data_IF_286589347755
#
_entry.id   IF_286589347755
#
_cell.length_a   1.000
_cell.length_b   1.000
_cell.length_c   1.000
_cell.angle_alpha   90.00
_cell.angle_beta   90.00
_cell.angle_gamma   90.00
#
_symmetry.space_group_name_H-M   'P 1'
#
loop_
_entity.id
_entity.type
_entity.pdbx_description
1 polymer ?
#
# COMPACT_ATOMS: atom_id res chain seq x y z
N UNK A 1 -5.35 10.63 -3.70
CA UNK A 1 -5.93 9.41 -2.16
C UNK A 1 -5.35 8.99 -2.10
N UNK A 2 -5.03 7.21 -3.05
CA UNK A 2 -4.09 5.88 -2.68
C UNK A 2 -2.50 6.66 -2.69
N UNK A 3 -2.29 7.58 -3.40
CA UNK A 3 -0.37 7.72 -3.67
C UNK A 3 0.15 8.68 -1.95
N UNK A 4 -0.62 9.30 -1.72
CA UNK A 4 -0.17 10.27 -0.21
C UNK A 4 -0.53 9.06 0.84
N UNK A 5 -1.47 7.83 0.94
CA UNK A 5 -1.45 6.90 1.91
C UNK A 5 -0.19 6.04 1.60
N UNK A 6 -0.02 5.42 0.43
CA UNK A 6 1.41 4.27 0.09
C UNK A 6 2.65 5.20 0.68
N UNK A 7 2.73 6.98 0.14
CA UNK A 7 4.16 7.68 0.57
C UNK A 7 4.18 7.42 2.39
N UNK A 8 2.83 7.53 3.29
CA UNK A 8 2.79 7.65 4.55
C UNK A 8 3.06 6.26 5.24
N UNK A 9 2.43 5.24 4.71
CA UNK A 9 3.08 3.73 5.07
C UNK A 9 4.55 3.75 4.61
N UNK A 10 5.49 4.26 3.63
CA UNK A 10 6.43 3.61 3.08
C UNK A 10 7.50 4.85 4.05
N UNK A 11 7.13 5.94 4.66
CA UNK A 11 7.59 6.61 5.55
C UNK A 11 7.81 6.10 7.03
N UNK A 12 6.45 5.74 6.86
CA UNK A 12 6.07 4.79 8.42
C UNK A 12 7.36 3.87 8.66
N UNK A 13 7.04 2.80 7.48
CA UNK A 13 8.15 1.56 7.44
C UNK A 13 9.67 2.02 7.45
N UNK A 14 10.10 3.20 7.15
CA UNK A 14 10.98 3.66 6.57
C UNK A 14 11.80 3.68 7.82
N UNK A 15 11.17 4.88 8.81
CA UNK A 15 11.28 5.43 9.92
C UNK A 15 11.24 4.39 11.27
N UNK A 16 10.15 3.42 10.86
CA UNK A 16 10.20 2.15 12.27
C UNK A 16 11.65 1.25 11.94
N UNK A 17 12.05 1.17 10.89
CA UNK A 17 13.56 0.20 10.64
C UNK A 17 14.83 0.96 10.86
N UNK A 18 14.83 2.18 10.75
CA UNK A 18 15.56 3.16 10.67
C UNK A 18 16.17 3.35 12.41
N UNK A 19 14.87 3.28 13.27
CA UNK A 19 14.71 3.27 14.85
C UNK A 19 15.20 1.75 15.23
N UNK A 20 15.08 0.62 14.63
CA UNK A 20 14.94 -0.47 15.27
C UNK A 20 16.69 -0.57 14.86
N UNK A 21 17.47 -0.16 13.75
CA UNK A 21 18.91 -0.23 13.64
C UNK A 21 19.31 0.75 14.50
N UNK A 22 19.17 1.83 14.36
CA UNK A 22 19.85 2.58 15.45
C UNK A 22 19.71 2.35 17.00
N UNK A 23 18.50 1.29 17.94
CA UNK A 23 18.48 0.97 18.72
C UNK A 23 19.31 -0.45 19.04
N UNK A 24 19.70 -1.44 17.71
CA UNK A 24 20.96 -1.99 18.25
C UNK A 24 22.09 -1.30 18.10
N UNK A 25 22.64 -0.54 16.73
CA UNK A 25 23.96 -0.19 16.79
C UNK A 25 24.66 0.85 18.49
N UNK A 26 23.64 1.48 19.22
CA UNK A 26 23.69 2.01 20.18
C UNK A 26 24.05 0.81 21.43
N UNK A 27 23.95 -0.46 21.00
CA UNK A 27 24.31 -1.00 22.26
C UNK A 27 25.46 -2.08 22.21
N UNK A 28 26.01 -1.66 21.15
CA UNK A 28 27.34 -2.32 20.83
C UNK A 28 28.71 -2.11 21.23
N UNK A 29 28.96 -1.01 21.96
CA UNK A 29 29.94 -0.68 22.56
C UNK A 29 30.24 -1.49 23.73
N UNK A 30 30.77 -2.10 24.12
CA UNK A 30 31.44 -3.14 24.74
C UNK A 30 30.79 -4.58 24.61
N UNK A 31 29.72 -5.02 23.20
CA UNK A 31 28.86 -5.98 24.04
C UNK A 31 30.00 -7.44 23.11
N UNK A 32 30.32 -8.50 24.29
CA UNK A 32 30.54 -9.52 23.40
C UNK A 32 29.68 -10.45 22.25
N UNK A 33 30.69 -10.69 21.28
CA UNK A 33 30.83 -11.40 20.01
C UNK A 33 28.96 -11.78 19.86
N UNK A 34 29.27 -13.15 20.75
CA UNK A 34 27.88 -14.02 20.75
C UNK A 34 26.28 -12.95 21.25
N UNK A 35 26.96 -12.11 22.31
CA UNK A 35 25.60 -11.32 22.22
C UNK A 35 25.53 -10.09 21.22
N UNK A 36 26.54 -9.79 20.48
CA UNK A 36 26.46 -9.17 19.02
C UNK A 36 25.63 -9.60 18.09
N UNK A 37 25.90 -10.96 17.85
CA UNK A 37 25.31 -11.84 17.09
C UNK A 37 23.56 -12.06 17.45
N UNK A 38 23.69 -12.61 18.19
CA UNK A 38 21.88 -12.75 18.53
C UNK A 38 21.11 -11.52 18.76
N UNK A 39 22.06 -10.15 18.82
CA UNK A 39 21.16 -9.12 18.55
C UNK A 39 20.95 -8.70 17.21
N UNK A 40 22.03 -9.01 16.06
CA UNK A 40 22.23 -8.38 14.78
C UNK A 40 21.18 -9.29 14.20
N UNK A 41 20.69 -11.09 14.56
CA UNK A 41 19.63 -11.87 14.34
C UNK A 41 18.14 -11.68 14.53
N UNK A 42 18.12 -11.26 15.89
CA UNK A 42 16.73 -10.37 16.23
C UNK A 42 16.57 -9.03 15.40
N UNK A 43 17.18 -8.46 14.92
CA UNK A 43 17.17 -7.26 14.35
C UNK A 43 16.70 -7.62 12.89
N UNK A 44 17.49 -8.91 12.14
CA UNK A 44 16.94 -9.22 10.83
C UNK A 44 15.67 -9.36 11.12
N UNK A 45 15.31 -10.19 12.48
CA UNK A 45 13.79 -11.00 12.30
C UNK A 45 12.75 -10.21 12.43
N UNK A 46 13.04 -8.84 13.04
CA UNK A 46 12.29 -7.52 13.32
C UNK A 46 11.83 -6.32 12.11
N UNK A 47 13.04 -7.08 11.31
CA UNK A 47 12.77 -6.28 10.12
C UNK A 47 12.47 -6.94 9.12
N UNK A 48 12.57 -8.01 8.72
CA UNK A 48 11.36 -8.96 7.67
C UNK A 48 10.48 -9.42 8.19
N UNK A 49 9.62 -9.58 9.47
CA UNK A 49 8.33 -9.31 9.95
C UNK A 49 8.04 -8.43 9.65
N UNK A 50 8.08 -6.95 10.12
CA UNK A 50 7.63 -5.38 9.31
C UNK A 50 8.01 -5.04 7.73
N UNK A 51 8.75 -5.89 7.35
CA UNK A 51 8.77 -6.26 6.08
C UNK A 51 7.63 -6.69 5.14
N UNK A 52 6.72 -7.68 5.62
CA UNK A 52 6.00 -8.94 5.17
C UNK A 52 4.32 -8.22 5.47
N UNK A 53 4.51 -7.33 6.98
CA UNK A 53 3.46 -6.46 7.25
C UNK A 53 2.77 -5.30 6.10
N UNK A 54 4.23 -4.41 6.06
CA UNK A 54 4.33 -3.66 5.30
C UNK A 54 3.72 -3.88 3.48
N UNK A 55 4.32 -4.74 3.08
CA UNK A 55 4.18 -5.24 1.86
C UNK A 55 2.81 -5.64 1.77
N UNK A 56 1.94 -6.49 2.76
CA UNK A 56 1.05 -6.48 2.90
C UNK A 56 -0.45 -5.22 2.87
N UNK A 57 -0.02 -4.34 3.62
CA UNK A 57 -0.56 -3.28 3.78
C UNK A 57 -0.49 -2.69 2.52
N UNK A 58 0.62 -2.60 1.79
CA UNK A 58 0.39 -1.69 0.50
C UNK A 58 -0.32 -2.40 -0.44
N UNK A 59 0.14 -3.78 -0.66
CA UNK A 59 -0.94 -4.67 -1.71
C UNK A 59 -2.49 -4.48 -1.22
N UNK A 60 -2.82 -4.31 0.30
CA UNK A 60 -4.57 -3.97 0.61
C UNK A 60 -4.90 -2.65 -0.13
N UNK A 61 -4.15 -1.59 0.09
CA UNK A 61 -4.50 -0.29 -0.80
C UNK A 61 -4.25 -0.21 -1.93
N UNK A 62 -3.44 -0.83 -2.67
CA UNK A 62 -3.15 -1.04 -3.93
C UNK A 62 -4.73 -1.69 -4.74
N UNK A 63 -5.10 -2.89 -4.05
CA UNK A 63 -5.65 -3.16 -4.20
C UNK A 63 -7.33 -2.76 -4.36
N UNK A 64 -7.44 -2.14 -2.95
CA UNK A 64 -9.09 -0.89 -3.16
C UNK A 64 -8.96 -0.29 -4.07
N UNK A 65 -7.85 0.43 -4.28
CA UNK A 65 -7.52 1.48 -5.80
C UNK A 65 -8.26 0.97 -6.62
N UNK A 66 -7.84 -0.06 -7.31
CA UNK A 66 -7.83 -0.69 -8.54
C UNK A 66 -9.21 -1.12 -8.41
N UNK A 67 -10.19 -1.82 -7.31
CA UNK A 67 -11.64 -2.23 -7.48
C UNK A 67 -12.61 -0.38 -7.41
N UNK A 68 -12.17 0.27 -6.71
CA UNK A 68 -12.71 1.75 -6.83
C UNK A 68 -12.09 2.00 -8.17
N UNK A 69 -11.41 1.83 -8.80
CA UNK A 69 -10.96 2.47 -10.38
C UNK A 69 -12.14 2.11 -11.39
N UNK A 70 -11.94 0.44 -11.04
CA UNK A 70 -12.93 -0.80 -12.39
C UNK A 70 -14.19 -0.31 -11.65
N UNK A 71 -14.84 -0.22 -10.64
CA UNK A 71 -16.04 0.02 -10.30
C UNK A 71 -16.58 1.61 -11.25
N UNK A 72 -15.66 2.63 -10.82
CA UNK A 72 -15.77 4.15 -11.39
C UNK A 72 -16.30 4.05 -13.16
N UNK A 73 -14.95 3.30 -13.50
CA UNK A 73 -15.21 2.51 -15.42
C UNK A 73 -16.16 2.27 -15.38
N UNK A 74 -16.72 1.20 -15.11
CA UNK A 74 -18.32 0.23 -14.60
C UNK A 74 -19.20 1.30 -15.22
N UNK A 75 -19.48 2.02 -14.06
CA UNK A 75 -20.37 3.27 -13.81
C UNK A 75 -20.63 4.16 -14.91
N UNK A 76 -19.26 4.88 -15.16
CA UNK A 76 -18.97 5.78 -16.58
C UNK A 76 -19.75 4.78 -18.01
N UNK A 77 -19.43 3.42 -17.95
CA UNK A 77 -19.66 2.48 -19.15
C UNK A 77 -21.08 2.66 -19.00
N UNK A 78 -21.76 2.36 -18.04
CA UNK A 78 -23.18 2.00 -17.94
C UNK A 78 -23.70 3.52 -18.18
N UNK A 79 -23.33 4.78 -17.73
CA UNK A 79 -24.30 5.51 -18.12
C UNK A 79 -23.80 6.05 -19.93
N UNK A 80 -22.92 5.66 -20.07
CA UNK A 80 -22.37 6.43 -21.64
C UNK A 80 -23.48 5.77 -22.41
N UNK A 81 -23.59 4.04 -22.28
CA UNK A 81 -24.70 3.50 -22.92
C UNK A 81 -25.98 3.55 -22.74
N UNK A 82 -26.35 4.21 -21.65
CA UNK A 82 -28.10 4.11 -21.19
C UNK A 82 -28.30 5.68 -21.65
N UNK A 83 -27.26 6.65 -22.01
CA UNK A 83 -27.50 7.89 -22.41
C UNK A 83 -27.79 7.61 -24.37
N UNK A 84 -27.02 6.81 -24.64
CA UNK A 84 -27.42 6.47 -26.40
C UNK A 84 -28.41 6.09 -26.47
N UNK A 85 -28.70 4.53 -26.10
CA UNK A 85 -29.50 4.15 -25.64
C UNK A 85 -31.31 5.11 -25.68
N UNK A 86 -31.29 6.22 -24.69
CA UNK A 86 -31.93 7.21 -24.80
C UNK A 86 -31.83 8.41 -25.64
N UNK A 87 -31.07 8.36 -26.51
CA UNK A 87 -30.50 9.45 -27.50
C UNK A 87 -31.22 8.99 -28.99
N UNK A 88 -31.11 7.30 -29.39
CA UNK A 88 -32.24 6.82 -30.55
C UNK A 88 -33.18 6.45 -29.81
N UNK A 89 -33.54 6.71 -28.43
CA UNK A 89 -34.97 6.36 -28.82
C UNK A 89 -35.80 7.71 -29.01
N UNK A 90 -35.42 8.59 -28.66
CA UNK A 90 -35.96 9.86 -29.01
C UNK A 90 -36.00 10.11 -30.88
N UNK A 91 -34.98 10.22 -31.16
CA UNK A 91 -34.90 10.35 -32.83
C UNK A 91 -35.88 9.13 -33.96
N UNK A 92 -35.86 8.41 -32.99
CA UNK A 92 -37.31 6.85 -33.53
C UNK A 92 -38.33 7.43 -33.32
N UNK A 93 -39.12 8.67 -32.27
CA UNK A 93 -40.15 8.94 -32.13
C UNK A 93 -40.74 10.05 -33.06
N UNK A 94 -39.68 10.71 -33.20
CA UNK A 94 -39.92 12.22 -34.29
C UNK A 94 -40.38 11.82 -36.27
N UNK A 95 -41.37 11.18 -35.99
CA UNK A 95 -41.90 11.40 -37.57
C UNK A 95 -43.41 11.36 -37.88
#
# INVERSE_FOLDING_TARGET
RTAQELGSQQTTFMKANAEAMQNVTSTYGGADPSKRLARQSELYREIMERSVDHVSAVTETVSESCCEAMDHMTETAASSAAKVAHQDSCEHTSK
#
